data_IF_786674867977
#
_entry.id   IF_786674867977
#
_cell.length_a   1.000
_cell.length_b   1.000
_cell.length_c   1.000
_cell.angle_alpha   90.00
_cell.angle_beta   90.00
_cell.angle_gamma   90.00
#
_symmetry.space_group_name_H-M   'P 1'
#
loop_
_entity.id
_entity.type
_entity.pdbx_description
1 polymer ?
#
# COMPACT_ATOMS: atom_id res chain seq x y z
N UNK A 1 -7.28 56.22 -40.03
CA UNK A 1 -6.96 54.60 -40.03
C UNK A 1 -8.01 53.75 -40.45
N UNK A 2 -7.55 53.03 -40.95
CA UNK A 2 -8.11 51.58 -41.34
C UNK A 2 -8.29 51.06 -40.17
N UNK A 3 -9.69 50.26 -39.51
CA UNK A 3 -9.53 49.52 -38.20
C UNK A 3 -10.08 48.06 -38.62
N UNK A 4 -9.75 46.56 -38.20
CA UNK A 4 -10.19 45.85 -38.71
C UNK A 4 -11.52 45.14 -38.62
N UNK A 5 -12.40 46.08 -38.17
CA UNK A 5 -13.98 45.85 -37.84
C UNK A 5 -14.35 46.61 -39.25
N UNK A 6 -13.76 48.18 -38.94
CA UNK A 6 -14.00 48.57 -40.80
C UNK A 6 -13.30 47.84 -41.82
N UNK A 7 -12.49 47.82 -41.63
CA UNK A 7 -11.88 46.52 -42.48
C UNK A 7 -12.58 45.83 -43.46
N UNK A 8 -12.85 44.20 -42.68
CA UNK A 8 -14.06 43.80 -43.05
C UNK A 8 -15.70 44.03 -43.46
N UNK A 9 -16.06 45.14 -42.67
CA UNK A 9 -17.53 45.54 -43.11
C UNK A 9 -17.30 46.08 -44.65
N UNK A 10 -16.58 46.92 -44.85
CA UNK A 10 -16.43 47.42 -46.35
C UNK A 10 -15.96 46.61 -47.25
N UNK A 11 -15.07 45.57 -47.14
CA UNK A 11 -14.88 44.72 -47.63
C UNK A 11 -16.39 43.53 -47.51
N UNK A 12 -17.31 43.58 -46.43
CA UNK A 12 -18.39 42.43 -46.88
C UNK A 12 -19.74 43.52 -47.49
N UNK A 13 -19.69 44.99 -47.42
CA UNK A 13 -20.54 45.44 -48.11
C UNK A 13 -20.07 45.76 -49.63
N UNK A 14 -19.24 45.85 -50.26
CA UNK A 14 -18.63 46.03 -51.61
C UNK A 14 -18.96 44.33 -51.90
N UNK A 15 -19.17 43.65 -52.03
CA UNK A 15 -19.83 42.31 -51.92
C UNK A 15 -21.02 41.95 -51.81
N UNK A 16 -21.86 43.13 -51.32
CA UNK A 16 -23.29 42.94 -50.96
C UNK A 16 -23.74 42.19 -49.75
N UNK A 17 -22.31 41.20 -49.20
CA UNK A 17 -23.08 40.22 -48.36
C UNK A 17 -23.89 40.62 -46.97
N UNK A 18 -24.99 39.89 -46.65
CA UNK A 18 -25.56 39.86 -45.41
C UNK A 18 -24.74 39.10 -44.24
N UNK A 19 -24.71 39.26 -43.14
CA UNK A 19 -23.69 38.55 -41.88
C UNK A 19 -23.68 37.56 -42.04
N UNK A 20 -25.56 37.36 -42.30
CA UNK A 20 -26.02 35.58 -42.42
C UNK A 20 -25.31 35.06 -43.64
N UNK A 21 -25.73 35.42 -44.78
CA UNK A 21 -24.47 35.00 -45.97
C UNK A 21 -23.11 34.85 -45.48
N UNK A 22 -22.27 35.44 -44.52
CA UNK A 22 -20.95 35.35 -44.41
C UNK A 22 -21.08 34.23 -43.55
N UNK A 23 -22.15 33.85 -42.69
CA UNK A 23 -22.13 32.87 -41.75
C UNK A 23 -22.15 31.80 -42.24
N UNK A 24 -23.01 31.35 -43.54
CA UNK A 24 -23.57 30.55 -44.17
C UNK A 24 -22.24 29.90 -44.72
N UNK A 25 -21.59 30.47 -45.70
CA UNK A 25 -20.43 30.06 -45.90
C UNK A 25 -18.73 29.50 -45.30
N UNK A 26 -18.56 30.45 -44.33
CA UNK A 26 -17.83 30.21 -43.27
C UNK A 26 -17.71 29.95 -42.17
N UNK A 27 -19.03 29.28 -41.73
CA UNK A 27 -19.43 28.42 -40.84
C UNK A 27 -19.04 29.55 -39.54
N UNK A 28 -19.03 30.81 -39.67
CA UNK A 28 -18.55 31.69 -38.15
C UNK A 28 -19.95 32.50 -37.90
N UNK A 29 -20.34 32.26 -36.66
CA UNK A 29 -21.52 32.84 -36.13
C UNK A 29 -21.79 34.15 -36.61
N UNK A 30 -22.92 34.52 -37.08
CA UNK A 30 -22.60 35.93 -37.30
C UNK A 30 -22.49 36.89 -35.99
N UNK A 31 -22.95 36.24 -34.71
CA UNK A 31 -22.24 36.97 -33.64
C UNK A 31 -20.52 37.72 -33.62
N UNK A 32 -19.99 36.89 -33.92
CA UNK A 32 -18.51 36.78 -33.57
C UNK A 32 -18.39 37.73 -35.06
N UNK A 33 -18.62 38.07 -36.31
CA UNK A 33 -18.64 38.36 -37.39
C UNK A 33 -18.89 39.61 -37.19
N UNK A 34 -20.33 39.99 -35.98
CA UNK A 34 -20.85 41.46 -35.73
C UNK A 34 -19.79 41.84 -35.13
N UNK A 35 -19.78 41.08 -33.95
CA UNK A 35 -18.74 41.41 -32.95
C UNK A 35 -17.34 41.89 -33.28
N UNK A 36 -16.26 41.21 -34.54
CA UNK A 36 -14.94 41.58 -35.09
C UNK A 36 -15.84 42.91 -35.80
N UNK A 37 -16.98 43.01 -36.46
CA UNK A 37 -16.92 44.83 -37.31
C UNK A 37 -16.90 45.62 -36.69
N UNK A 38 -17.53 45.35 -34.99
CA UNK A 38 -17.89 46.46 -34.18
C UNK A 38 -16.56 46.55 -33.78
N UNK A 39 -15.89 45.81 -33.37
CA UNK A 39 -14.60 45.53 -32.31
C UNK A 39 -15.08 45.33 -31.15
N UNK A 40 -16.14 44.55 -30.64
CA UNK A 40 -16.15 44.38 -29.15
C UNK A 40 -15.31 43.21 -29.17
N UNK A 41 -14.11 43.44 -28.36
CA UNK A 41 -13.41 42.43 -27.70
C UNK A 41 -13.82 41.61 -26.99
N UNK A 42 -14.77 41.91 -25.96
CA UNK A 42 -15.34 41.31 -24.79
C UNK A 42 -15.80 40.26 -25.00
N UNK A 43 -16.92 40.35 -25.97
CA UNK A 43 -17.73 39.05 -26.45
C UNK A 43 -16.77 38.17 -27.79
N UNK A 44 -15.45 38.54 -28.06
CA UNK A 44 -14.82 37.52 -29.04
C UNK A 44 -14.43 36.69 -28.15
N UNK A 45 -14.35 35.07 -28.97
CA UNK A 45 -13.36 34.13 -28.24
C UNK A 45 -11.72 34.63 -27.96
N UNK A 46 -11.20 33.30 -27.43
CA UNK A 46 -9.08 33.58 -27.36
C UNK A 46 -8.91 33.93 -28.66
N UNK A 47 -7.65 35.07 -28.62
CA UNK A 47 -7.03 35.43 -29.83
C UNK A 47 -6.62 34.64 -31.25
N UNK A 48 -6.12 33.42 -30.80
CA UNK A 48 -5.98 32.11 -32.06
C UNK A 48 -6.82 31.76 -32.68
N UNK A 49 -8.39 31.87 -31.90
CA UNK A 49 -9.79 32.11 -32.20
C UNK A 49 -9.97 33.05 -33.97
N UNK A 50 -9.87 34.29 -32.93
CA UNK A 50 -10.16 35.36 -33.68
C UNK A 50 -9.11 35.92 -35.08
N UNK A 51 -8.06 35.18 -34.93
CA UNK A 51 -7.15 35.08 -36.03
C UNK A 51 -7.45 34.25 -36.85
N UNK A 52 -8.14 33.33 -36.83
CA UNK A 52 -8.57 31.90 -37.98
C UNK A 52 -9.49 32.96 -38.25
N UNK A 53 -10.89 33.44 -37.36
CA UNK A 53 -11.75 33.97 -38.14
C UNK A 53 -11.44 34.94 -39.22
N UNK A 54 -10.71 35.86 -38.91
CA UNK A 54 -10.04 36.96 -39.10
C UNK A 54 -9.59 36.68 -40.55
N UNK A 55 -8.71 35.64 -40.64
CA UNK A 55 -8.17 34.94 -41.97
C UNK A 55 -9.53 34.16 -43.06
N UNK A 56 -9.95 33.68 -42.38
CA UNK A 56 -11.18 32.72 -43.22
C UNK A 56 -12.16 34.15 -43.90
N UNK A 57 -12.38 35.25 -43.12
CA UNK A 57 -13.46 36.06 -43.54
C UNK A 57 -12.51 36.75 -44.61
N UNK A 58 -11.43 37.20 -44.14
CA UNK A 58 -10.62 38.08 -45.04
C UNK A 58 -10.48 37.23 -46.75
N UNK A 59 -10.12 35.90 -46.68
CA UNK A 59 -9.91 35.01 -47.46
C UNK A 59 -11.32 34.85 -48.38
N UNK A 60 -12.36 34.92 -48.01
CA UNK A 60 -13.73 34.56 -48.60
C UNK A 60 -14.40 36.04 -48.93
N UNK A 61 -14.21 37.04 -48.72
CA UNK A 61 -14.42 38.31 -48.77
C UNK A 61 -13.21 38.87 -50.33
N UNK A 62 -12.41 37.72 -50.42
CA UNK A 62 -11.34 38.13 -51.38
C UNK A 62 -10.01 39.21 -50.93
N UNK A 63 -10.22 39.51 -49.88
CA UNK A 63 -9.55 40.51 -49.18
C UNK A 63 -7.62 39.94 -49.12
N UNK A 64 -6.83 40.82 -48.88
CA UNK A 64 -5.51 40.16 -48.58
C UNK A 64 -5.42 39.57 -47.10
N UNK A 65 -5.22 38.34 -46.65
CA UNK A 65 -5.69 37.85 -45.57
C UNK A 65 -4.34 38.11 -44.24
N UNK A 66 -2.92 38.31 -44.99
CA UNK A 66 -2.10 39.17 -44.56
C UNK A 66 -1.99 40.68 -44.02
N UNK A 67 -2.53 41.26 -44.67
CA UNK A 67 -2.88 42.92 -44.13
C UNK A 67 -4.22 42.39 -42.95
N UNK A 68 -4.94 41.51 -43.65
CA UNK A 68 -5.82 41.56 -42.62
C UNK A 68 -5.68 40.75 -41.03
N UNK A 69 -4.59 39.94 -41.30
CA UNK A 69 -3.96 39.84 -39.65
C UNK A 69 -3.09 40.76 -39.56
N UNK A 70 -2.36 41.32 -40.33
CA UNK A 70 -1.85 42.63 -39.11
C UNK A 70 -2.27 43.63 -38.76
N UNK A 71 -3.49 43.87 -39.37
CA UNK A 71 -4.16 45.06 -39.10
C UNK A 71 -5.10 44.48 -37.30
N UNK A 72 -5.21 43.28 -37.67
CA UNK A 72 -5.89 42.71 -36.42
C UNK A 72 -4.81 43.09 -34.96
N UNK A 73 -3.66 42.08 -35.10
CA UNK A 73 -3.04 42.11 -34.57
C UNK A 73 -2.47 43.45 -33.47
N UNK A 74 -2.24 44.73 -34.80
CA UNK A 74 -2.56 45.93 -34.20
C UNK A 74 -3.84 46.75 -33.18
N UNK A 75 -5.15 45.41 -33.81
CA UNK A 75 -5.97 46.60 -33.29
C UNK A 75 -6.49 45.93 -31.70
N UNK A 76 -6.02 44.50 -31.71
CA UNK A 76 -6.54 43.27 -30.61
C UNK A 76 -5.85 44.09 -29.93
N UNK A 77 -6.28 44.26 -28.47
CA UNK A 77 -5.75 44.90 -26.90
C UNK A 77 -5.78 43.21 -26.50
N UNK A 78 -3.97 43.67 -25.37
CA UNK A 78 -3.66 42.36 -25.43
C UNK A 78 -4.35 41.63 -24.02
N UNK A 79 -4.82 40.68 -24.15
CA UNK A 79 -5.79 39.91 -23.32
C UNK A 79 -4.62 39.38 -21.91
N UNK A 80 -4.62 39.81 -20.93
CA UNK A 80 -3.59 38.94 -20.19
C UNK A 80 -4.11 37.45 -19.60
N UNK A 81 -3.65 36.61 -20.37
CA UNK A 81 -4.10 35.39 -19.85
C UNK A 81 -3.56 35.25 -18.20
N UNK A 82 -4.49 34.75 -17.26
CA UNK A 82 -4.30 34.43 -16.13
C UNK A 82 -3.42 32.51 -16.14
N UNK A 83 -1.69 32.58 -16.62
CA UNK A 83 -1.41 31.76 -16.14
C UNK A 83 -1.56 31.77 -14.90
N UNK A 84 -2.00 30.27 -14.47
CA UNK A 84 -1.98 30.03 -12.77
C UNK A 84 -0.52 29.34 -12.72
N UNK A 85 0.54 30.24 -12.46
CA UNK A 85 2.10 29.79 -12.04
C UNK A 85 2.03 28.36 -11.14
N UNK A 86 0.87 27.91 -10.73
CA UNK A 86 0.77 26.95 -10.17
C UNK A 86 -0.30 25.96 -10.52
N UNK A 87 -0.23 25.00 -11.16
CA UNK A 87 -1.00 24.36 -11.32
C UNK A 87 -1.40 23.16 -10.07
N UNK A 88 -2.89 23.08 -9.54
CA UNK A 88 -3.01 22.60 -8.20
C UNK A 88 -2.61 21.01 -8.85
N UNK A 89 -1.16 20.69 -8.62
CA UNK A 89 -1.26 19.39 -8.64
C UNK A 89 -0.81 18.56 -7.71
N UNK A 90 -2.31 18.61 -6.88
CA UNK A 90 -2.16 17.49 -5.65
C UNK A 90 -1.54 16.49 -5.61
N UNK A 91 -0.69 16.33 -5.01
CA UNK A 91 0.63 15.70 -4.90
C UNK A 91 -0.41 14.05 -4.72
N UNK A 92 -0.52 13.46 -5.33
CA UNK A 92 -1.36 12.25 -5.43
C UNK A 92 -0.19 11.28 -5.84
N UNK A 93 -0.32 10.48 -4.42
CA UNK A 93 0.31 9.66 -4.05
C UNK A 93 1.05 8.56 -5.47
N UNK A 94 1.65 8.34 -5.77
CA UNK A 94 2.29 7.44 -7.19
C UNK A 94 3.32 6.75 -6.41
N UNK A 95 2.51 5.35 -6.08
CA UNK A 95 2.89 4.10 -6.07
C UNK A 95 3.48 4.01 -7.34
N UNK A 96 5.18 3.67 -7.19
CA UNK A 96 6.62 3.64 -8.12
C UNK A 96 6.71 1.57 -7.92
N UNK A 97 6.58 1.52 -9.04
CA UNK A 97 7.07 0.21 -9.02
C UNK A 97 8.33 -0.64 -8.73
N UNK A 98 9.71 0.39 -8.13
CA UNK A 98 10.25 0.66 -6.89
C UNK A 98 10.22 0.30 -5.40
N UNK A 99 9.16 1.17 -5.20
CA UNK A 99 8.49 0.98 -4.03
C UNK A 99 7.59 0.14 -4.29
N UNK A 100 7.13 -0.81 -4.85
CA UNK A 100 6.05 -2.04 -4.34
C UNK A 100 7.74 -3.01 -4.32
N UNK A 101 8.18 -3.11 -5.08
CA UNK A 101 9.70 -3.78 -4.78
C UNK A 101 10.62 -4.00 -3.30
N UNK A 102 10.84 -2.76 -2.94
CA UNK A 102 11.21 -2.26 -1.85
C UNK A 102 10.54 -2.81 -0.95
N UNK A 103 9.37 -2.56 -0.64
CA UNK A 103 7.96 -3.32 0.30
C UNK A 103 8.29 -4.62 0.34
N UNK A 104 8.13 -5.05 -0.94
CA UNK A 104 7.51 -6.30 -0.68
C UNK A 104 9.00 -7.48 -0.35
N UNK A 105 10.18 -6.31 -0.55
CA UNK A 105 11.15 -7.42 0.05
C UNK A 105 11.39 -7.13 1.54
N UNK A 106 11.41 -5.89 2.03
CA UNK A 106 10.78 -5.41 3.60
C UNK A 106 9.91 -6.77 4.54
N UNK A 107 8.66 -7.00 3.20
CA UNK A 107 8.07 -7.83 3.98
C UNK A 107 8.58 -8.87 3.95
N UNK A 108 9.04 -9.51 2.80
CA UNK A 108 9.82 -10.95 3.13
C UNK A 108 10.82 -10.82 4.36
N UNK A 109 11.89 -9.45 4.22
CA UNK A 109 12.85 -9.79 5.71
C UNK A 109 12.21 -10.06 6.70
N UNK A 110 11.10 -9.29 7.01
CA UNK A 110 10.33 -9.30 8.26
C UNK A 110 10.01 -10.66 8.47
N UNK A 111 9.04 -11.22 7.67
CA UNK A 111 8.76 -13.15 7.65
C UNK A 111 10.07 -13.64 7.87
N UNK A 112 10.68 -13.38 7.55
CA UNK A 112 12.15 -14.55 7.41
C UNK A 112 12.63 -14.34 9.21
N UNK A 113 12.78 -12.96 9.37
CA UNK A 113 13.08 -12.22 10.71
C UNK A 113 12.28 -12.34 11.63
N UNK A 114 11.05 -12.55 11.94
CA UNK A 114 9.99 -13.23 12.61
C UNK A 114 10.29 -14.71 13.15
N UNK A 115 9.74 -15.46 11.70
CA UNK A 115 10.11 -16.83 12.20
C UNK A 115 11.28 -17.57 12.24
N UNK A 116 12.50 -16.95 12.15
CA UNK A 116 13.48 -17.10 13.13
C UNK A 116 13.75 -17.54 14.50
N UNK A 117 13.06 -15.36 14.81
CA UNK A 117 12.85 -15.18 16.02
C UNK A 117 11.66 -15.82 16.90
N UNK A 118 10.71 -16.81 16.34
CA UNK A 118 9.89 -17.93 16.86
C UNK A 118 10.61 -19.12 17.33
N UNK A 119 11.28 -19.07 16.62
CA UNK A 119 11.87 -21.01 16.35
C UNK A 119 13.22 -21.12 17.02
N UNK A 120 13.79 -19.54 16.92
CA UNK A 120 14.61 -19.29 18.46
C UNK A 120 13.76 -19.73 20.16
N UNK A 121 13.22 -18.79 20.26
CA UNK A 121 12.28 -18.78 21.15
C UNK A 121 11.96 -20.20 21.64
N UNK A 122 11.26 -21.06 20.74
CA UNK A 122 10.99 -22.40 20.70
C UNK A 122 11.74 -23.54 20.82
N UNK A 123 13.33 -23.33 20.58
CA UNK A 123 14.40 -24.16 20.37
C UNK A 123 15.03 -23.39 22.05
N UNK A 124 14.78 -22.68 23.20
CA UNK A 124 15.65 -22.45 23.77
C UNK A 124 14.24 -22.12 25.16
N UNK A 125 13.08 -22.47 24.67
CA UNK A 125 12.25 -22.85 25.52
C UNK A 125 12.78 -24.15 26.84
N UNK A 126 12.10 -24.43 27.98
CA UNK A 126 12.05 -25.30 28.38
C UNK A 126 11.10 -26.22 27.72
N UNK A 127 11.48 -28.05 27.58
CA UNK A 127 10.19 -28.84 27.36
C UNK A 127 9.33 -28.87 28.15
N UNK A 128 8.04 -29.03 27.91
CA UNK A 128 6.56 -29.19 28.75
C UNK A 128 6.57 -30.76 29.30
N UNK A 129 6.59 -30.99 30.35
CA UNK A 129 6.45 -31.89 31.08
C UNK A 129 5.47 -32.25 32.15
N UNK A 130 4.72 -32.88 31.93
CA UNK A 130 3.32 -33.09 32.67
C UNK A 130 3.54 -34.82 33.60
N UNK A 131 3.41 -35.04 34.26
CA UNK A 131 3.65 -35.65 35.50
C UNK A 131 1.78 -36.94 35.70
N UNK A 132 1.52 -38.05 35.06
CA UNK A 132 0.44 -38.28 34.83
C UNK A 132 0.49 -39.29 36.13
N UNK A 133 1.27 -39.82 36.67
CA UNK A 133 1.33 -40.66 38.25
C UNK A 133 2.92 -40.43 38.47
N UNK A 134 3.38 -40.26 39.90
CA UNK A 134 2.20 -40.49 40.61
C UNK A 134 1.78 -39.04 41.34
N UNK A 135 0.39 -38.98 41.47
CA UNK A 135 -0.35 -38.05 41.51
C UNK A 135 0.49 -37.24 43.14
N UNK A 136 0.07 -36.15 43.24
CA UNK A 136 0.04 -35.03 44.49
C UNK A 136 -0.24 -35.69 45.78
N UNK A 137 0.81 -36.36 46.52
CA UNK A 137 0.61 -36.74 47.83
C UNK A 137 0.05 -38.19 48.16
N UNK A 138 0.04 -38.75 46.89
CA UNK A 138 -0.43 -40.19 46.59
C UNK A 138 0.00 -41.20 47.23
N UNK A 139 -0.29 -42.70 48.01
CA UNK A 139 0.26 -43.05 48.61
C UNK A 139 0.88 -44.12 47.75
N UNK A 140 2.01 -44.82 48.06
CA UNK A 140 2.56 -45.83 47.38
C UNK A 140 3.23 -46.46 48.06
N UNK A 141 3.77 -48.03 47.82
CA UNK A 141 4.29 -49.03 48.21
C UNK A 141 5.48 -48.73 47.62
N UNK A 142 6.03 -48.67 49.06
CA UNK A 142 7.99 -48.73 49.34
C UNK A 142 8.20 -50.47 47.79
N UNK A 143 7.78 -51.18 47.69
CA UNK A 143 8.20 -51.95 46.36
C UNK A 143 8.42 -51.67 45.23
N UNK A 144 7.30 -50.82 44.87
CA UNK A 144 7.44 -50.08 43.60
C UNK A 144 6.60 -49.03 43.24
N UNK A 145 7.08 -47.89 42.94
CA UNK A 145 6.38 -46.84 42.15
C UNK A 145 6.14 -45.98 40.97
N UNK A 146 5.49 -46.58 40.18
CA UNK A 146 4.93 -46.38 38.39
C UNK A 146 4.64 -44.78 38.78
N UNK A 147 6.27 -43.59 37.93
CA UNK A 147 6.39 -42.73 37.62
C UNK A 147 6.21 -43.02 35.98
N UNK A 148 4.81 -41.77 35.59
CA UNK A 148 4.45 -42.25 34.07
C UNK A 148 4.29 -40.40 33.93
N UNK A 149 4.44 -40.06 32.51
CA UNK A 149 4.38 -39.02 32.29
C UNK A 149 4.20 -38.31 30.61
N UNK A 150 3.96 -37.46 30.26
CA UNK A 150 4.55 -36.95 28.59
C UNK A 150 5.35 -35.69 28.55
N UNK A 151 5.92 -35.49 28.08
CA UNK A 151 7.31 -34.43 27.34
C UNK A 151 7.14 -34.72 25.78
N UNK A 152 8.24 -33.86 25.60
CA UNK A 152 8.68 -33.81 24.03
C UNK A 152 9.43 -34.93 24.03
N UNK A 153 9.57 -35.43 22.68
CA UNK A 153 10.12 -36.65 22.29
C UNK A 153 11.90 -36.64 22.27
N UNK A 154 11.62 -34.87 21.86
CA UNK A 154 13.60 -35.08 21.55
C UNK A 154 14.36 -34.21 23.10
N UNK A 155 13.18 -34.63 24.31
CA UNK A 155 13.80 -33.88 25.81
C UNK A 155 14.40 -35.39 26.28
N UNK A 156 15.26 -35.10 27.28
CA UNK A 156 16.20 -36.21 28.26
C UNK A 156 15.01 -36.21 29.24
N UNK A 157 14.55 -37.05 29.63
CA UNK A 157 13.78 -37.42 30.79
C UNK A 157 14.86 -38.34 32.27
N UNK A 158 15.08 -37.39 33.80
CA UNK A 158 15.10 -37.74 34.30
C UNK A 158 13.94 -38.12 35.47
N UNK A 159 14.23 -39.25 36.16
CA UNK A 159 13.42 -39.25 37.77
C UNK A 159 14.07 -40.22 38.75
N UNK A 160 14.46 -38.63 40.23
CA UNK A 160 15.37 -39.25 40.79
C UNK A 160 16.90 -39.29 40.16
N UNK A 161 17.19 -38.94 39.31
CA UNK A 161 18.55 -38.56 38.95
C UNK A 161 18.98 -39.83 38.23
N UNK A 162 17.63 -40.87 37.87
CA UNK A 162 17.72 -41.90 36.85
C UNK A 162 16.95 -41.61 35.68
N UNK A 163 18.53 -41.74 34.30
CA UNK A 163 17.41 -41.31 33.28
C UNK A 163 16.23 -42.37 32.81
N UNK A 164 15.45 -41.43 31.70
CA UNK A 164 13.95 -42.69 31.96
C UNK A 164 14.37 -42.47 30.36
N UNK A 165 13.79 -43.20 29.62
CA UNK A 165 13.56 -43.47 28.17
C UNK A 165 12.06 -42.69 27.38
N UNK A 166 12.22 -41.96 26.71
CA UNK A 166 11.26 -41.50 26.09
C UNK A 166 10.81 -42.16 24.86
N UNK A 167 9.38 -42.36 24.40
CA UNK A 167 8.68 -42.93 23.50
C UNK A 167 8.63 -41.68 22.65
N UNK A 168 8.72 -42.22 21.61
CA UNK A 168 8.00 -40.95 19.96
C UNK A 168 7.07 -40.26 20.30
N UNK A 169 6.07 -40.69 20.71
CA UNK A 169 4.81 -39.87 20.91
C UNK A 169 4.80 -39.09 22.18
N UNK A 170 6.59 -39.29 22.76
CA UNK A 170 6.78 -38.06 24.41
C UNK A 170 6.32 -38.88 25.56
N UNK A 171 5.54 -39.89 25.65
CA UNK A 171 5.13 -40.64 26.76
C UNK A 171 6.67 -41.32 27.47
N UNK A 172 6.72 -41.09 28.35
CA UNK A 172 7.45 -42.18 29.65
C UNK A 172 7.19 -42.79 30.65
N UNK A 173 7.86 -43.86 31.13
CA UNK A 173 7.22 -44.54 32.25
C UNK A 173 8.30 -45.18 32.92
N UNK A 174 8.18 -45.54 33.94
CA UNK A 174 9.44 -45.86 34.92
C UNK A 174 8.83 -46.39 35.95
N UNK A 175 9.10 -47.65 36.70
CA UNK A 175 8.76 -48.23 37.88
C UNK A 175 10.47 -48.07 39.08
N UNK A 176 10.44 -46.99 39.65
CA UNK A 176 11.20 -47.02 40.70
C UNK A 176 10.74 -47.45 42.15
N UNK A 177 11.69 -47.95 42.74
CA UNK A 177 11.79 -48.44 44.18
C UNK A 177 12.17 -47.19 44.87
N UNK A 178 11.21 -46.87 46.26
CA UNK A 178 11.44 -45.79 47.13
C UNK A 178 11.50 -46.89 48.74
N UNK A 179 12.19 -45.66 49.29
CA UNK A 179 12.32 -46.24 50.82
C UNK A 179 11.61 -44.82 51.91
N UNK A 180 11.43 -45.40 52.89
CA UNK A 180 10.61 -44.95 53.88
C UNK A 180 11.03 -43.64 53.93
N UNK A 181 11.84 -43.34 53.95
CA UNK A 181 12.34 -42.02 53.67
C UNK A 181 12.30 -41.10 52.61
N UNK A 182 11.81 -41.60 51.53
CA UNK A 182 11.72 -41.38 50.41
C UNK A 182 10.38 -39.73 50.10
N UNK A 183 10.17 -38.60 50.64
CA UNK A 183 9.24 -37.95 50.87
C UNK A 183 8.56 -36.97 49.42
N UNK A 184 9.32 -37.09 48.42
CA UNK A 184 9.24 -36.22 47.32
C UNK A 184 10.16 -37.40 46.01
N UNK A 185 9.48 -37.39 44.73
CA UNK A 185 9.74 -38.14 43.54
C UNK A 185 10.35 -36.62 42.47
N UNK A 186 11.51 -36.13 42.10
CA UNK A 186 11.78 -35.58 41.08
C UNK A 186 11.74 -35.89 40.42
N UNK A 187 11.06 -34.83 39.25
CA UNK A 187 11.17 -35.64 37.82
C UNK A 187 11.65 -34.17 36.81
N UNK A 188 12.45 -34.81 36.13
CA UNK A 188 13.28 -33.28 35.68
C UNK A 188 13.28 -33.56 34.18
N UNK A 189 13.01 -33.07 33.41
CA UNK A 189 13.11 -32.91 31.78
C UNK A 189 13.61 -31.81 30.98
N UNK A 190 15.09 -32.46 30.40
CA UNK A 190 15.95 -31.38 29.76
C UNK A 190 15.52 -31.54 28.04
N UNK A 191 16.34 -30.30 27.59
CA UNK A 191 15.90 -29.95 25.82
C UNK A 191 17.09 -30.38 25.77
N UNK A 192 17.03 -30.90 23.93
CA UNK A 192 18.73 -30.36 23.90
C UNK A 192 19.13 -29.19 24.05
N UNK A 193 18.81 -28.14 23.92
CA UNK A 193 19.27 -26.70 23.89
C UNK A 193 19.79 -26.77 25.82
N UNK A 194 19.41 -27.79 26.15
CA UNK A 194 20.19 -27.63 28.06
C UNK A 194 19.12 -27.01 29.45
N UNK A 195 17.67 -26.92 28.16
CA UNK A 195 16.76 -26.03 29.26
C UNK A 195 15.96 -27.27 29.92
N UNK A 196 15.70 -26.74 31.29
CA UNK A 196 15.74 -27.82 32.00
C UNK A 196 13.76 -27.29 32.29
N UNK A 197 12.73 -28.30 32.73
CA UNK A 197 11.49 -28.05 33.72
C UNK A 197 11.81 -29.33 34.46
N UNK A 198 11.43 -28.95 35.94
CA UNK A 198 11.34 -29.55 37.32
C UNK A 198 10.19 -29.86 37.61
N UNK A 199 9.78 -31.26 37.77
CA UNK A 199 8.66 -31.23 38.94
C UNK A 199 8.87 -31.78 40.01
N UNK A 200 8.54 -31.46 41.06
CA UNK A 200 8.32 -32.32 42.47
C UNK A 200 7.12 -32.95 42.87
N UNK A 201 6.68 -34.13 42.89
CA UNK A 201 5.69 -35.33 43.11
C UNK A 201 5.87 -35.28 44.80
N UNK A 202 5.22 -34.68 45.89
CA UNK A 202 5.45 -35.36 47.44
C UNK A 202 4.64 -36.90 47.27
N UNK A 203 5.38 -37.46 48.45
CA UNK A 203 4.40 -38.61 48.10
C UNK A 203 4.32 -39.61 49.56
N UNK A 204 3.84 -39.89 50.08
CA UNK A 204 3.40 -40.69 50.96
C UNK A 204 3.86 -42.46 51.03
N UNK A 205 4.51 -42.46 51.81
CA UNK A 205 5.28 -44.09 51.13
C UNK A 205 4.38 -44.53 52.45
N UNK A 206 4.02 -46.19 51.80
CA UNK A 206 2.86 -46.93 52.85
C UNK A 206 4.20 -48.61 52.94
N UNK A 207 4.39 -48.79 54.00
CA UNK A 207 4.73 -50.15 53.83
C UNK A 207 4.22 -51.34 53.53
#
# INVERSE_FOLDING_TARGET
>A
MKTIGKFLKDARIRKGYSLLHVEGDTKIKKVFIESIEKERWGSLPDFPVILGFVKNIAKYLGENERAAVAILKRDYPPKTLSINPKPDVGSKFFWSPRLTFLVGMGVILVLILGYMGFQYVKFVSPPPLTVIEPKQDAAVKLSGVKVSGKTDSDATVSVNNQPVLVNEDGSFGVEIQIFEGTKEIVISATSRAGKETVVRRKIKPEP
#
